data_IF_804962308056
#
_entry.id   IF_804962308056
#
_cell.length_a   1.000
_cell.length_b   1.000
_cell.length_c   1.000
_cell.angle_alpha   90.00
_cell.angle_beta   90.00
_cell.angle_gamma   90.00
#
_symmetry.space_group_name_H-M   'P 1'
#
loop_
_entity.id
_entity.type
_entity.pdbx_description
1 polymer ?
#
# COMPACT_ATOMS: atom_id res chain seq x y z
N UNK A 1 -14.12 -8.43 -20.51
CA UNK A 1 -12.98 -8.09 -21.04
C UNK A 1 -13.65 -9.50 -21.93
N UNK A 2 -12.88 -9.49 -23.20
CA UNK A 2 -13.04 -10.46 -24.32
C UNK A 2 -12.72 -11.94 -23.92
N UNK A 3 -12.37 -12.69 -24.31
CA UNK A 3 -11.94 -14.03 -24.25
C UNK A 3 -10.23 -14.03 -25.40
N UNK A 4 -10.43 -13.06 -26.36
CA UNK A 4 -9.59 -12.72 -27.11
C UNK A 4 -8.16 -11.32 -26.57
N UNK A 5 -8.84 -10.71 -26.02
CA UNK A 5 -7.82 -9.75 -25.52
C UNK A 5 -6.92 -10.50 -24.27
N UNK A 6 -7.82 -11.15 -23.53
CA UNK A 6 -6.70 -11.71 -22.20
C UNK A 6 -5.91 -12.73 -23.37
N UNK A 7 -5.72 -13.10 -24.17
CA UNK A 7 -4.87 -14.31 -25.22
C UNK A 7 -3.46 -13.05 -25.33
N UNK A 8 -3.87 -12.07 -26.31
CA UNK A 8 -3.60 -11.34 -26.09
C UNK A 8 -2.29 -10.54 -25.17
N UNK A 9 -2.59 -10.56 -24.25
CA UNK A 9 -1.87 -10.19 -23.22
C UNK A 9 -1.14 -11.07 -22.64
N UNK A 10 -1.34 -12.48 -22.46
CA UNK A 10 -0.84 -13.49 -21.84
C UNK A 10 0.25 -13.79 -23.01
N UNK A 11 0.07 -13.61 -24.46
CA UNK A 11 1.17 -13.75 -25.22
C UNK A 11 2.26 -12.48 -25.45
N UNK A 12 1.46 -10.95 -24.94
CA UNK A 12 2.47 -10.08 -24.40
C UNK A 12 3.65 -10.10 -23.52
N UNK A 13 2.84 -10.76 -22.23
CA UNK A 13 3.43 -11.17 -21.03
C UNK A 13 5.05 -12.31 -21.32
N UNK A 14 4.77 -13.64 -21.99
CA UNK A 14 5.77 -14.42 -22.27
C UNK A 14 6.68 -13.80 -23.66
N UNK A 15 6.29 -12.82 -23.94
CA UNK A 15 7.25 -12.17 -24.81
C UNK A 15 8.40 -11.18 -23.93
N UNK A 16 7.50 -10.48 -22.87
CA UNK A 16 8.20 -9.66 -22.31
C UNK A 16 9.53 -10.76 -20.92
N UNK A 17 8.92 -12.02 -20.30
CA UNK A 17 9.09 -12.54 -19.65
C UNK A 17 10.68 -13.71 -20.98
N UNK A 18 10.17 -13.69 -21.84
CA UNK A 18 11.40 -14.18 -22.81
C UNK A 18 12.67 -13.77 -22.77
N UNK A 19 12.37 -12.36 -23.41
CA UNK A 19 13.20 -11.47 -23.53
C UNK A 19 14.18 -11.23 -22.20
N UNK A 20 13.56 -10.71 -20.66
CA UNK A 20 13.85 -10.86 -19.74
C UNK A 20 14.88 -11.83 -19.38
N UNK A 21 14.76 -13.29 -19.44
CA UNK A 21 15.49 -14.56 -19.03
C UNK A 21 16.76 -14.13 -19.95
N UNK A 22 16.87 -13.54 -21.59
CA UNK A 22 17.62 -13.34 -22.09
C UNK A 22 18.78 -12.21 -21.92
N UNK A 23 17.90 -10.99 -21.35
CA UNK A 23 18.86 -10.19 -21.13
C UNK A 23 18.24 -9.25 -19.36
N UNK A 24 18.76 -10.04 -18.36
CA UNK A 24 18.54 -9.63 -17.05
C UNK A 24 18.90 -8.74 -16.52
N UNK A 25 19.83 -7.63 -17.07
CA UNK A 25 20.00 -6.01 -16.98
C UNK A 25 19.40 -5.43 -17.56
N UNK A 26 18.38 -5.68 -18.42
CA UNK A 26 17.29 -4.80 -19.54
C UNK A 26 16.33 -3.70 -18.42
N UNK A 27 16.65 -2.72 -18.99
CA UNK A 27 15.71 -1.25 -18.14
C UNK A 27 14.18 -1.50 -18.81
N UNK A 28 13.36 -1.00 -17.79
CA UNK A 28 11.89 -1.07 -18.26
C UNK A 28 11.29 -0.62 -19.38
N UNK A 29 12.65 0.24 -20.24
CA UNK A 29 12.45 1.31 -21.63
C UNK A 29 12.76 0.19 -22.84
N UNK A 30 13.76 -0.68 -22.16
CA UNK A 30 14.30 -1.63 -23.44
C UNK A 30 13.59 -2.83 -23.21
N UNK A 31 12.79 -3.43 -22.37
CA UNK A 31 11.87 -4.23 -22.47
C UNK A 31 11.06 -3.57 -23.21
N UNK A 32 10.33 -2.49 -23.02
CA UNK A 32 9.16 -1.94 -23.58
C UNK A 32 9.31 -1.82 -25.05
N UNK A 33 10.77 -1.64 -25.64
CA UNK A 33 11.05 -1.06 -26.97
C UNK A 33 10.76 -2.47 -27.71
N UNK A 34 11.55 -3.76 -26.54
CA UNK A 34 11.83 -4.81 -27.45
C UNK A 34 10.61 -5.36 -27.55
N UNK A 35 9.72 -5.47 -26.70
CA UNK A 35 8.63 -6.21 -26.63
C UNK A 35 7.13 -5.67 -27.27
N UNK A 36 7.53 -4.28 -27.63
CA UNK A 36 6.28 -3.64 -28.17
C UNK A 36 4.95 -3.31 -26.61
N UNK A 37 5.14 -3.95 -25.47
CA UNK A 37 4.71 -3.08 -24.50
C UNK A 37 4.41 -2.36 -23.80
N UNK A 38 3.49 -1.73 -23.60
CA UNK A 38 3.37 -0.07 -22.80
C UNK A 38 4.31 -0.47 -21.16
N UNK A 39 5.33 0.59 -20.89
CA UNK A 39 5.98 0.83 -19.73
C UNK A 39 4.92 0.26 -18.43
N UNK A 40 4.04 0.82 -18.69
CA UNK A 40 2.47 1.13 -17.82
C UNK A 40 2.14 -0.76 -17.46
N UNK A 41 1.88 -1.10 -18.47
CA UNK A 41 1.30 -2.49 -18.66
C UNK A 41 2.32 -3.56 -18.08
N UNK A 42 3.56 -3.72 -18.01
CA UNK A 42 4.76 -4.03 -17.40
C UNK A 42 4.82 -3.56 -16.33
N UNK A 43 4.03 -2.42 -15.91
CA UNK A 43 4.46 -1.93 -14.15
C UNK A 43 2.98 -3.03 -13.31
N UNK A 44 1.96 -3.05 -14.11
CA UNK A 44 0.83 -3.65 -13.70
C UNK A 44 1.17 -5.49 -13.58
N UNK A 45 2.08 -5.48 -14.49
CA UNK A 45 2.61 -7.19 -14.12
C UNK A 45 3.44 -7.37 -13.24
N UNK A 46 4.22 -6.36 -12.43
CA UNK A 46 5.22 -6.34 -11.70
C UNK A 46 4.41 -6.35 -10.41
N UNK A 47 3.67 -5.41 -10.64
CA UNK A 47 2.58 -5.29 -9.08
C UNK A 47 1.62 -6.50 -8.83
N UNK A 48 1.01 -7.41 -9.42
CA UNK A 48 0.43 -8.58 -9.75
C UNK A 48 1.40 -9.55 -9.53
N UNK A 49 2.94 -9.63 -9.19
CA UNK A 49 3.93 -10.45 -9.13
C UNK A 49 3.81 -11.68 -10.14
N UNK A 50 3.29 -11.44 -11.45
CA UNK A 50 4.00 -12.35 -12.63
C UNK A 50 4.74 -11.89 -13.17
N UNK A 51 5.98 -10.86 -12.69
CA UNK A 51 7.52 -10.76 -12.92
C UNK A 51 8.33 -10.59 -11.82
N UNK A 52 9.38 -11.35 -11.65
CA UNK A 52 10.07 -11.05 -10.17
C UNK A 52 10.94 -10.16 -10.70
N UNK A 53 10.74 -9.18 -9.58
CA UNK A 53 12.04 -7.88 -9.79
C UNK A 53 13.44 -8.38 -9.43
N UNK A 54 13.11 -9.13 -8.09
CA UNK A 54 14.43 -9.57 -7.69
C UNK A 54 15.65 -10.26 -8.51
N UNK A 55 15.41 -10.70 -9.42
CA UNK A 55 16.47 -11.22 -10.38
C UNK A 55 16.75 -10.01 -11.32
N UNK A 56 16.19 -8.82 -11.87
CA UNK A 56 16.60 -8.09 -12.33
C UNK A 56 17.15 -6.65 -11.83
N UNK A 57 18.27 -5.99 -11.78
CA UNK A 57 19.11 -5.11 -11.11
C UNK A 57 18.46 -3.96 -11.77
N UNK A 58 18.22 -3.56 -12.85
CA UNK A 58 17.75 -2.73 -13.42
C UNK A 58 16.60 -1.90 -13.66
N UNK A 59 15.34 -2.85 -13.30
CA UNK A 59 14.14 -2.94 -13.00
C UNK A 59 13.72 -2.01 -11.93
N UNK A 60 12.79 -1.34 -12.01
CA UNK A 60 12.61 0.06 -10.87
C UNK A 60 10.70 -0.02 -11.45
N UNK A 61 10.00 0.36 -10.37
CA UNK A 61 8.75 0.77 -10.65
C UNK A 61 8.27 1.81 -9.71
N UNK A 62 7.70 2.97 -9.87
CA UNK A 62 7.05 4.07 -9.40
C UNK A 62 6.42 3.39 -8.35
N UNK A 63 6.67 4.30 -6.81
CA UNK A 63 5.85 4.14 -5.71
C UNK A 63 4.55 4.20 -5.57
N UNK A 64 3.79 3.58 -5.47
CA UNK A 64 2.36 4.17 -5.25
C UNK A 64 1.99 5.16 -4.56
N UNK A 65 2.55 5.83 -3.92
CA UNK A 65 2.12 7.12 -3.74
C UNK A 65 2.87 8.34 -3.95
N UNK A 66 4.15 8.40 -3.93
CA UNK A 66 5.18 9.13 -4.17
C UNK A 66 5.92 9.56 -5.31
N UNK A 67 5.22 8.50 -6.00
CA UNK A 67 6.21 8.31 -7.80
C UNK A 67 7.48 8.08 -7.42
N UNK A 68 8.60 7.47 -6.36
CA UNK A 68 9.63 7.75 -6.59
C UNK A 68 10.28 6.02 -6.92
N UNK A 69 11.19 6.16 -7.90
CA UNK A 69 11.86 4.59 -7.97
C UNK A 69 11.83 3.92 -7.04
N UNK A 70 11.21 2.76 -6.91
CA UNK A 70 11.41 1.35 -5.69
C UNK A 70 11.71 0.22 -6.39
N UNK A 71 12.03 -0.62 -5.95
CA UNK A 71 12.35 -1.98 -6.38
C UNK A 71 11.43 -3.18 -5.81
N UNK A 72 11.38 -3.13 -4.36
CA UNK A 72 10.59 -3.78 -2.79
C UNK A 72 9.49 -3.01 -3.02
N UNK A 73 8.23 -3.99 -2.40
CA UNK A 73 7.56 -3.36 -1.67
C UNK A 73 6.21 -2.59 -2.37
N UNK A 74 5.42 -2.27 -2.27
CA UNK A 74 4.19 -1.47 -2.79
C UNK A 74 4.51 -0.23 -2.95
N UNK A 75 5.13 0.48 -1.78
CA UNK A 75 5.33 1.54 -1.34
C UNK A 75 7.30 1.80 -0.85
N UNK A 76 7.72 2.93 -0.85
CA UNK A 76 9.10 3.33 -0.71
C UNK A 76 8.98 3.08 0.88
N UNK A 77 9.74 3.25 1.37
CA UNK A 77 10.14 3.41 2.83
C UNK A 77 9.82 4.63 3.60
N UNK A 78 10.08 5.92 3.03
CA UNK A 78 9.51 6.84 3.37
C UNK A 78 7.74 7.23 3.50
N UNK A 79 7.59 6.58 2.53
CA UNK A 79 5.70 6.79 3.04
C UNK A 79 5.08 5.90 3.70
N UNK A 80 5.85 4.38 3.90
CA UNK A 80 5.56 3.51 4.87
C UNK A 80 5.72 4.06 5.87
N UNK A 81 6.69 4.58 6.37
CA UNK A 81 7.42 5.54 7.90
C UNK A 81 6.76 6.47 8.56
N UNK A 82 6.31 7.29 6.85
CA UNK A 82 4.98 8.03 7.21
C UNK A 82 3.93 7.82 7.70
N UNK A 83 3.36 6.79 6.86
CA UNK A 83 2.01 6.01 7.87
C UNK A 83 1.92 5.32 9.09
N UNK A 84 3.57 4.80 9.43
CA UNK A 84 3.56 4.37 10.07
C UNK A 84 3.59 5.38 11.95
N UNK A 85 4.18 6.45 11.22
CA UNK A 85 3.97 7.52 12.68
C UNK A 85 2.20 7.77 12.57
N UNK A 86 1.82 8.13 11.69
CA UNK A 86 0.08 8.43 11.52
C UNK A 86 -0.21 7.60 12.28
N UNK A 87 -0.56 6.29 11.90
CA UNK A 87 -1.00 5.50 12.93
C UNK A 87 -0.47 5.37 14.22
N UNK A 88 0.97 5.46 14.38
CA UNK A 88 1.08 5.28 16.36
C UNK A 88 0.53 6.74 17.05
N UNK A 89 0.76 8.20 16.30
CA UNK A 89 0.24 9.31 16.49
C UNK A 89 -1.82 9.37 16.64
N UNK A 90 -2.15 8.70 15.48
CA UNK A 90 -3.42 8.27 16.37
C UNK A 90 -3.99 7.38 17.35
N UNK A 91 -3.24 6.25 17.64
CA UNK A 91 -3.21 5.43 18.50
C UNK A 91 -3.27 6.15 19.95
N UNK A 92 -2.03 7.26 19.76
CA UNK A 92 -1.62 7.86 21.32
C UNK A 92 -2.71 8.66 21.75
N UNK A 93 -3.67 9.42 20.56
CA UNK A 93 -4.61 10.45 20.82
C UNK A 93 -5.64 9.44 21.13
N UNK A 94 -5.86 8.35 20.46
CA UNK A 94 -6.85 7.67 21.04
C UNK A 94 -7.34 7.25 22.74
N UNK A 95 -5.76 7.08 23.10
CA UNK A 95 -5.27 6.59 24.54
C UNK A 95 -5.78 7.53 25.40
N UNK A 96 -5.12 8.50 25.03
CA UNK A 96 -5.71 10.21 25.95
C UNK A 96 -7.09 10.69 25.53
N UNK A 97 -7.96 10.13 24.62
CA UNK A 97 -9.12 10.32 24.78
C UNK A 97 -9.89 9.39 25.54
N UNK A 98 -9.49 8.41 25.33
CA UNK A 98 -10.19 7.20 26.16
C UNK A 98 -9.82 7.26 27.47
N UNK A 99 -8.64 7.52 28.12
CA UNK A 99 -8.37 8.11 29.83
C UNK A 99 -9.22 9.74 29.87
N UNK A 100 -9.25 10.68 29.05
CA UNK A 100 -10.29 11.02 29.58
C UNK A 100 -11.97 11.32 29.67
N UNK A 101 -12.29 10.03 28.66
CA UNK A 101 -14.11 9.48 28.66
C UNK A 101 -13.93 9.12 29.67
N UNK A 102 -12.52 7.90 30.49
CA UNK A 102 -13.41 7.19 31.44
C UNK A 102 -13.45 8.49 32.82
N UNK A 103 -12.35 9.61 32.90
CA UNK A 103 -12.73 10.03 33.69
C UNK A 103 -13.76 11.00 33.71
N UNK A 104 -14.73 11.00 32.73
CA UNK A 104 -15.86 12.03 32.47
C UNK A 104 -17.02 11.01 33.21
N UNK A 105 -16.90 9.83 33.08
CA UNK A 105 -18.19 8.73 32.89
C UNK A 105 -17.91 8.91 34.84
N UNK A 106 -16.73 8.60 35.47
CA UNK A 106 -16.50 8.55 36.87
C UNK A 106 -16.94 9.90 37.28
N UNK A 107 -16.85 10.72 37.08
CA UNK A 107 -17.75 12.16 37.51
C UNK A 107 -18.97 11.89 37.42
N UNK A 108 -19.71 11.78 36.34
CA UNK A 108 -20.68 11.54 36.28
C UNK A 108 -21.88 10.19 36.62
N UNK A 109 -21.34 9.60 37.33
CA UNK A 109 -21.78 8.63 37.80
C UNK A 109 -22.15 8.62 39.38
N UNK A 110 -21.50 9.51 39.94
CA UNK A 110 -21.42 10.21 41.53
C UNK A 110 -22.46 11.72 41.12
N UNK A 111 -22.74 11.81 40.43
CA UNK A 111 -23.97 13.23 40.54
C UNK A 111 -25.00 12.35 40.02
N UNK A 112 -25.64 11.63 39.67
CA UNK A 112 -27.02 10.57 39.61
C UNK A 112 -27.44 10.13 41.30
N UNK A 113 -26.62 10.22 42.03
CA UNK A 113 -27.00 9.52 43.38
C UNK A 113 -26.81 10.53 44.61
N UNK A 114 -26.51 11.87 43.92
CA UNK A 114 -26.71 13.19 45.05
C UNK A 114 -28.05 13.25 44.97
N UNK A 115 -28.92 13.66 43.63
CA UNK A 115 -30.44 13.85 43.80
C UNK A 115 -31.17 12.56 43.90
N UNK A 116 -30.87 11.57 44.53
CA UNK A 116 -32.47 10.97 44.72
C UNK A 116 -32.24 11.03 46.29
N UNK A 117 -30.98 11.31 47.03
CA UNK A 117 -30.94 11.44 48.30
C UNK A 117 -32.20 12.38 49.09
N UNK A 118 -32.45 13.61 47.82
CA UNK A 118 -33.56 14.57 48.80
C UNK A 118 -34.58 14.62 48.45
N UNK A 119 -35.33 13.41 47.95
CA UNK A 119 -36.31 13.07 47.15
C UNK A 119 -36.98 12.77 48.51
N UNK A 120 -36.66 12.23 49.64
CA UNK A 120 -37.36 11.53 50.98
C UNK A 120 -37.67 11.86 51.89
N UNK A 121 -37.55 13.03 52.00
CA UNK A 121 -37.74 14.29 53.32
C UNK A 121 -39.17 15.09 52.83
#
# INVERSE_FOLDING_TARGET
>A
MCSDCTHDLDGALIRCLDFLRKNHKATAEQVSEATGVPGDQLLAWIKENKVMISDYPNLNYPCATCAKPIRKHKMCTDCLNRINKDIRELKEKDKSFAFLQARQDAGRSGAFQISDRFRRG
#
